data_IF_721046382530
#
_entry.id   IF_721046382530
#
_cell.length_a   1.000
_cell.length_b   1.000
_cell.length_c   1.000
_cell.angle_alpha   90.00
_cell.angle_beta   90.00
_cell.angle_gamma   90.00
#
_symmetry.space_group_name_H-M   'P 1'
#
loop_
_entity.id
_entity.type
_entity.pdbx_description
1 polymer ?
#
# COMPACT_ATOMS: atom_id res chain seq x y z
N UNK A 1 2.01 11.96 11.29
CA UNK A 1 2.00 11.17 9.62
C UNK A 1 2.89 10.06 9.81
N UNK A 2 2.74 9.10 10.31
CA UNK A 2 3.74 7.84 10.41
C UNK A 2 3.75 7.24 8.51
N UNK A 3 4.79 7.75 8.09
CA UNK A 3 4.81 7.24 6.36
C UNK A 3 5.68 5.67 7.06
N UNK A 4 5.27 4.92 5.64
CA UNK A 4 5.91 3.32 5.85
C UNK A 4 6.99 3.27 5.92
N UNK A 5 7.71 2.27 6.24
CA UNK A 5 9.44 2.38 6.39
C UNK A 5 9.39 1.84 4.70
N UNK A 6 10.61 2.51 4.62
CA UNK A 6 11.05 2.50 3.12
C UNK A 6 12.16 1.12 3.22
N UNK A 7 11.71 0.32 2.33
CA UNK A 7 12.03 -1.19 2.67
C UNK A 7 12.77 -1.38 0.98
N UNK A 8 14.04 -2.22 1.48
CA UNK A 8 15.30 -2.26 -0.05
C UNK A 8 16.16 -3.06 0.26
N UNK A 9 17.25 -3.18 -0.50
CA UNK A 9 18.86 -3.74 -0.43
C UNK A 9 19.23 -2.92 0.89
N UNK A 10 19.71 -3.81 1.90
CA UNK A 10 20.52 -3.34 3.13
C UNK A 10 19.87 -2.28 4.27
N UNK A 11 18.48 -2.36 4.13
CA UNK A 11 17.47 -2.44 5.30
C UNK A 11 17.06 -3.27 5.98
N UNK A 12 17.36 -3.19 7.43
CA UNK A 12 17.12 -4.50 8.24
C UNK A 12 15.56 -5.38 7.98
N UNK A 13 14.71 -4.58 7.60
CA UNK A 13 13.44 -5.14 7.12
C UNK A 13 12.95 -5.59 5.94
N UNK A 14 14.32 -5.74 5.12
CA UNK A 14 13.70 -6.09 3.68
C UNK A 14 14.26 -7.87 3.74
N UNK A 15 13.34 -8.41 3.26
CA UNK A 15 13.88 -9.84 3.86
C UNK A 15 14.77 -10.68 2.15
N UNK A 16 15.91 -10.50 2.67
CA UNK A 16 16.93 -11.12 1.45
C UNK A 16 17.85 -12.25 1.84
N UNK A 17 18.38 -13.19 1.45
CA UNK A 17 19.19 -13.94 1.22
C UNK A 17 20.69 -13.32 2.72
N UNK A 18 20.17 -14.36 3.77
CA UNK A 18 20.79 -14.07 5.30
C UNK A 18 19.76 -13.40 6.28
N UNK A 19 18.42 -12.96 5.75
CA UNK A 19 17.87 -12.44 6.66
C UNK A 19 17.01 -13.80 7.67
N UNK A 20 16.67 -13.16 9.28
CA UNK A 20 16.21 -14.31 9.62
C UNK A 20 14.74 -15.14 9.38
N UNK A 21 13.82 -14.11 8.18
CA UNK A 21 12.84 -15.14 8.10
C UNK A 21 12.64 -14.75 6.44
N UNK A 22 14.03 -14.89 5.83
CA UNK A 22 14.30 -15.48 4.34
C UNK A 22 14.04 -16.85 4.16
N UNK A 23 12.90 -17.16 3.39
CA UNK A 23 12.12 -18.44 2.85
C UNK A 23 11.25 -18.83 3.80
N UNK A 24 10.69 -18.05 5.28
CA UNK A 24 9.60 -18.37 6.06
C UNK A 24 8.40 -16.91 5.59
N UNK A 25 8.82 -15.82 5.16
CA UNK A 25 7.99 -15.32 4.92
C UNK A 25 8.17 -14.49 3.33
N UNK A 26 7.37 -13.31 3.09
CA UNK A 26 7.72 -12.62 1.74
C UNK A 26 7.91 -11.34 2.03
N UNK A 27 8.64 -10.21 1.34
CA UNK A 27 8.35 -9.05 1.15
C UNK A 27 7.15 -8.50 0.72
N UNK A 28 6.59 -7.25 1.21
CA UNK A 28 4.98 -6.90 0.76
C UNK A 28 5.57 -6.93 -0.47
N UNK A 29 3.98 -6.83 -0.92
CA UNK A 29 3.44 -6.53 -2.50
C UNK A 29 3.03 -5.32 -2.33
N UNK A 30 2.68 -4.61 -4.03
CA UNK A 30 2.34 -3.39 -3.86
C UNK A 30 0.88 -3.25 -3.52
N UNK A 31 -0.15 -4.31 -3.56
CA UNK A 31 -1.09 -3.98 -2.89
C UNK A 31 -1.40 -4.27 -1.40
N UNK A 32 -0.32 -4.76 -0.09
CA UNK A 32 -0.12 -4.64 0.83
C UNK A 32 0.40 -3.45 1.31
N UNK A 33 1.54 -2.72 0.41
CA UNK A 33 2.30 -1.66 0.82
C UNK A 33 1.02 -0.34 0.43
N UNK A 34 0.06 -0.24 -0.05
CA UNK A 34 -0.47 0.49 -0.49
C UNK A 34 -1.53 0.10 0.86
N UNK A 35 -2.26 -0.99 1.41
CA UNK A 35 -2.93 -1.45 2.63
C UNK A 35 -2.24 -0.32 3.89
N UNK A 36 -0.83 -0.91 3.96
CA UNK A 36 -0.79 -0.50 4.73
C UNK A 36 -0.77 1.20 4.98
N UNK A 37 -0.41 2.09 3.88
CA UNK A 37 -0.42 3.23 3.70
C UNK A 37 -1.86 3.70 4.00
N UNK A 38 -2.63 3.37 3.15
CA UNK A 38 -4.37 3.90 3.28
C UNK A 38 -4.76 3.58 4.70
N UNK A 39 -4.62 2.17 5.34
CA UNK A 39 -5.20 1.78 6.64
C UNK A 39 -4.25 2.91 7.90
N UNK A 40 -3.20 2.93 7.93
CA UNK A 40 -1.81 3.51 8.77
C UNK A 40 -2.39 4.88 8.59
N UNK A 41 -2.91 5.70 7.43
CA UNK A 41 -3.37 6.81 7.39
C UNK A 41 -4.73 7.32 7.98
N UNK A 42 -5.89 6.15 8.53
CA UNK A 42 -6.82 6.23 8.72
C UNK A 42 -7.00 6.19 10.32
N UNK A 43 -6.15 5.39 10.38
CA UNK A 43 -5.80 4.99 11.82
C UNK A 43 -5.09 6.37 12.72
N UNK A 44 -4.33 6.43 11.90
CA UNK A 44 -3.68 7.79 12.42
C UNK A 44 -4.22 9.45 13.12
N UNK A 45 -4.98 9.70 11.50
CA UNK A 45 -6.25 10.97 11.96
C UNK A 45 -7.15 10.84 12.64
N UNK A 46 -7.68 9.90 12.84
CA UNK A 46 -8.73 9.16 13.33
C UNK A 46 -10.21 10.02 12.45
N UNK A 47 -10.17 9.87 10.91
CA UNK A 47 -10.83 10.33 10.59
C UNK A 47 -11.79 9.20 9.65
N UNK A 48 -13.08 9.33 9.76
CA UNK A 48 -13.81 8.16 9.40
C UNK A 48 -13.58 8.03 7.42
N UNK A 49 -13.37 6.88 6.85
CA UNK A 49 -12.84 7.05 5.54
C UNK A 49 -14.18 7.17 5.00
N UNK A 50 -15.36 7.07 5.69
CA UNK A 50 -16.75 7.26 4.46
C UNK A 50 -16.81 8.96 4.61
N UNK A 51 -16.00 9.97 4.90
CA UNK A 51 -15.93 11.10 4.61
C UNK A 51 -15.62 11.45 3.77
N UNK A 52 -14.67 10.17 2.75
CA UNK A 52 -13.62 10.43 1.42
C UNK A 52 -14.15 10.78 -0.07
N UNK A 53 -14.37 11.64 -0.45
CA UNK A 53 -15.67 11.83 -1.94
C UNK A 53 -14.63 11.61 -2.98
N UNK A 54 -13.34 11.81 -2.52
CA UNK A 54 -12.35 11.14 -4.20
C UNK A 54 -10.89 10.48 -3.49
N UNK A 55 -10.36 9.74 -4.49
CA UNK A 55 -8.98 9.40 -3.93
C UNK A 55 -8.07 8.97 -5.39
N UNK A 56 -6.84 9.55 -4.89
CA UNK A 56 -5.51 9.73 -6.49
C UNK A 56 -4.64 8.75 -5.59
N UNK A 57 -4.25 7.72 -6.45
CA UNK A 57 -2.97 6.75 -6.32
C UNK A 57 -2.05 7.54 -6.80
N UNK A 58 -0.67 8.13 -6.79
CA UNK A 58 0.70 8.10 -7.48
C UNK A 58 1.37 6.93 -7.60
N UNK A 59 1.65 6.63 -8.59
CA UNK A 59 2.26 5.21 -8.72
C UNK A 59 2.79 5.14 -10.25
N UNK A 60 4.60 5.44 -10.05
CA UNK A 60 4.71 5.39 -11.77
C UNK A 60 5.26 4.21 -12.22
N UNK A 61 5.38 3.25 -11.50
CA UNK A 61 6.07 2.10 -12.26
C UNK A 61 4.98 0.84 -11.94
N UNK A 62 4.59 0.76 -11.06
CA UNK A 62 3.38 -0.66 -10.52
C UNK A 62 2.69 -1.54 -11.85
N UNK A 63 2.83 -0.76 -13.37
CA UNK A 63 2.34 -2.13 -14.04
C UNK A 63 3.63 -2.82 -14.62
N UNK A 64 5.19 -2.34 -14.06
CA UNK A 64 6.50 -3.14 -14.78
C UNK A 64 7.07 -3.61 -13.82
N UNK A 65 6.55 -3.35 -12.53
CA UNK A 65 7.21 -4.41 -11.40
C UNK A 65 6.24 -5.17 -11.05
N UNK A 66 5.25 -5.10 -10.98
CA UNK A 66 3.71 -5.62 -10.23
C UNK A 66 2.90 -6.26 -10.91
N UNK A 67 2.70 -6.13 -12.75
CA UNK A 67 1.87 -6.35 -13.04
C UNK A 67 0.42 -5.45 -13.08
N UNK A 68 0.41 -4.51 -12.03
CA UNK A 68 -0.31 -4.09 -11.54
C UNK A 68 -0.36 -2.59 -11.99
N UNK A 69 -1.72 -2.42 -13.04
CA UNK A 69 -1.95 -0.88 -13.22
C UNK A 69 -3.15 -0.55 -12.65
N UNK A 70 -4.26 -0.34 -12.55
CA UNK A 70 -5.63 0.20 -11.92
C UNK A 70 -5.84 0.26 -10.68
N UNK A 71 -5.03 1.15 -9.67
CA UNK A 71 -4.45 1.03 -8.53
C UNK A 71 -5.56 2.10 -7.99
N UNK A 72 -6.05 2.97 -8.70
CA UNK A 72 -7.27 3.58 -7.97
C UNK A 72 -8.44 2.96 -7.47
N UNK A 73 -8.71 1.52 -8.48
CA UNK A 73 -10.08 0.87 -8.45
C UNK A 73 -9.42 -0.44 -7.38
N UNK A 74 -7.89 -0.76 -6.92
CA UNK A 74 -7.02 -1.17 -5.49
C UNK A 74 -7.80 -0.35 -4.33
N UNK A 75 -7.79 0.86 -4.32
CA UNK A 75 -7.78 1.69 -3.05
C UNK A 75 -9.13 0.75 -2.60
N UNK A 76 -10.23 0.67 -3.13
CA UNK A 76 -11.72 0.31 -2.53
C UNK A 76 -11.70 -1.76 -2.10
N UNK A 77 -10.98 -1.79 -2.43
CA UNK A 77 -10.29 -3.41 -2.18
C UNK A 77 -9.57 -3.23 -1.33
N UNK A 78 -8.65 -2.44 -0.61
CA UNK A 78 -7.61 -2.09 0.35
C UNK A 78 -8.36 -1.72 1.59
N UNK A 79 -9.39 -0.57 1.09
CA UNK A 79 -10.42 0.25 2.31
C UNK A 79 -11.67 -0.16 1.76
N UNK A 80 -12.85 -0.78 2.57
CA UNK A 80 -14.03 -1.06 1.73
C UNK A 80 -15.21 -0.22 2.46
N UNK A 81 -14.75 0.79 2.89
CA UNK A 81 -15.79 2.38 3.27
C UNK A 81 -15.43 3.09 1.92
N UNK A 82 -14.11 3.18 1.14
CA UNK A 82 -14.31 3.55 -0.15
C UNK A 82 -14.39 3.09 -1.20
N UNK A 83 -15.10 1.60 -1.23
CA UNK A 83 -15.88 1.04 -2.24
C UNK A 83 -16.43 2.23 -3.14
N UNK A 84 -16.49 2.43 -4.39
CA UNK A 84 -17.72 3.24 -5.48
C UNK A 84 -16.85 4.75 -4.98
N UNK A 85 -16.10 4.93 -4.54
CA UNK A 85 -15.40 6.40 -4.61
C UNK A 85 -14.50 6.68 -5.60
N UNK A 86 -15.08 7.62 -6.24
CA UNK A 86 -14.19 7.70 -7.67
C UNK A 86 -12.74 7.89 -7.60
N UNK A 87 -12.00 7.04 -8.01
CA UNK A 87 -10.51 7.16 -8.17
C UNK A 87 -9.92 7.46 -9.11
N UNK A 88 -8.52 7.93 -9.18
CA UNK A 88 -7.87 7.98 -10.49
C UNK A 88 -5.82 7.63 -9.74
N UNK A 89 -5.75 7.42 -11.43
CA UNK A 89 -4.08 7.03 -10.85
C UNK A 89 -3.41 8.00 -11.83
#
# INVERSE_FOLDING_TARGET
MKITPFIGKGSPDFITRGHPDFGKKENPTLEEQLALAVNGLFGEMGVDPKLVQRSYVGNFAGELFSNQGHLGAMVGRVEPALAGVGSAR
#
